data_IF_862857425955
#
_entry.id   IF_862857425955
#
_cell.length_a   1.000
_cell.length_b   1.000
_cell.length_c   1.000
_cell.angle_alpha   90.00
_cell.angle_beta   90.00
_cell.angle_gamma   90.00
#
_symmetry.space_group_name_H-M   'P 1'
#
loop_
_entity.id
_entity.type
_entity.pdbx_description
1 polymer ?
#
# COMPACT_ATOMS: atom_id res chain seq x y z
N UNK A 1 -12.35 1.64 4.43
CA UNK A 1 -10.82 1.68 5.21
C UNK A 1 -10.00 0.47 4.96
N UNK A 2 -9.13 0.60 4.83
CA UNK A 2 -7.95 1.47 4.68
C UNK A 2 -6.67 1.54 3.96
N UNK A 3 -6.10 2.17 2.78
CA UNK A 3 -4.82 1.81 2.78
C UNK A 3 -3.57 1.68 3.66
N UNK A 4 -4.09 1.87 5.02
CA UNK A 4 -3.39 2.00 5.86
C UNK A 4 -4.01 1.79 7.22
N UNK A 5 -4.16 0.83 7.72
CA UNK A 5 -5.18 0.20 9.11
C UNK A 5 -4.81 0.78 10.64
N UNK A 6 -3.85 2.00 10.33
CA UNK A 6 -3.58 2.69 11.69
C UNK A 6 -3.39 4.04 10.87
N UNK A 7 -3.90 4.28 10.04
CA UNK A 7 -4.24 6.21 9.51
C UNK A 7 -5.27 6.03 10.39
N UNK A 8 -5.93 8.04 10.66
CA UNK A 8 -6.77 8.49 11.36
C UNK A 8 -7.70 8.37 11.00
N UNK A 9 -8.88 7.97 11.54
CA UNK A 9 -9.68 6.70 11.58
C UNK A 9 -11.26 8.02 11.23
N UNK A 10 -11.00 8.97 11.26
CA UNK A 10 -11.60 10.16 11.14
C UNK A 10 -11.30 11.36 11.36
N UNK A 11 -11.84 12.72 10.89
CA UNK A 11 -11.43 13.64 11.02
C UNK A 11 -11.43 14.43 12.51
N UNK A 12 -10.14 14.79 12.62
CA UNK A 12 -9.72 15.72 13.94
C UNK A 12 -8.81 14.09 15.09
N UNK A 13 -8.75 12.98 14.59
CA UNK A 13 -8.65 11.97 15.03
C UNK A 13 -6.80 11.78 15.15
N UNK A 14 -6.44 11.28 16.27
CA UNK A 14 -4.82 10.70 15.94
C UNK A 14 -4.93 9.64 15.04
N UNK A 15 -3.66 9.32 14.31
CA UNK A 15 -3.42 8.21 13.54
C UNK A 15 -1.64 7.62 13.88
N UNK A 16 -1.19 6.65 12.77
CA UNK A 16 0.00 6.56 12.70
C UNK A 16 0.40 6.37 11.44
N UNK A 17 1.44 6.22 11.23
CA UNK A 17 2.08 5.75 9.61
C UNK A 17 3.21 4.88 9.49
N UNK A 18 3.62 4.00 9.41
CA UNK A 18 4.84 3.16 8.97
C UNK A 18 5.61 2.94 7.97
N UNK A 19 5.18 3.90 6.76
CA UNK A 19 6.03 3.80 5.62
C UNK A 19 7.75 3.76 5.51
N UNK A 20 8.26 3.60 4.51
CA UNK A 20 9.52 3.74 4.55
C UNK A 20 10.08 5.19 4.02
N UNK A 21 10.94 5.82 5.20
CA UNK A 21 11.05 7.28 4.88
C UNK A 21 12.19 7.39 3.64
N UNK A 22 12.86 6.30 3.27
CA UNK A 22 13.63 5.97 1.80
C UNK A 22 13.40 6.22 0.83
N UNK A 23 12.08 5.83 1.08
CA UNK A 23 11.07 6.49 -0.53
C UNK A 23 11.39 7.35 -1.10
N UNK A 24 12.02 7.95 -1.92
CA UNK A 24 12.91 9.31 -2.64
C UNK A 24 11.47 10.60 -2.55
N UNK A 25 10.16 10.23 -2.14
CA UNK A 25 9.24 11.54 -2.34
C UNK A 25 8.40 11.93 -0.94
N UNK A 26 8.98 10.93 -0.08
CA UNK A 26 8.09 11.62 1.35
C UNK A 26 9.47 11.57 2.53
N UNK A 27 10.41 12.48 2.45
CA UNK A 27 11.49 12.46 3.95
C UNK A 27 10.46 13.72 4.80
N UNK A 28 9.57 13.28 6.00
CA UNK A 28 9.57 13.88 6.64
C UNK A 28 10.85 14.39 7.86
N UNK A 29 10.74 16.13 8.02
CA UNK A 29 11.55 16.34 9.46
C UNK A 29 10.91 16.04 10.54
N UNK A 30 11.46 15.70 11.61
CA UNK A 30 10.67 15.36 12.62
C UNK A 30 10.02 16.46 12.90
N UNK A 31 8.80 16.65 13.65
CA UNK A 31 7.99 17.60 14.02
C UNK A 31 7.23 18.47 13.33
N UNK A 32 7.34 18.06 11.63
CA UNK A 32 6.53 18.59 10.74
C UNK A 32 5.22 18.89 10.51
N UNK A 33 4.88 20.14 10.41
CA UNK A 33 3.35 20.18 10.52
C UNK A 33 2.67 20.15 8.96
N UNK A 34 1.40 19.47 8.46
CA UNK A 34 1.15 19.17 7.92
C UNK A 34 -0.38 18.73 7.32
N UNK A 35 -1.17 19.43 6.50
CA UNK A 35 -2.38 19.10 6.26
C UNK A 35 -2.03 17.45 5.85
N UNK A 36 -3.52 16.62 6.12
CA UNK A 36 -3.60 14.74 5.67
C UNK A 36 -4.66 15.02 5.29
N UNK A 37 -4.38 13.91 4.16
CA UNK A 37 -5.67 13.21 3.58
C UNK A 37 -5.39 11.73 3.51
N UNK A 38 -6.61 11.23 3.72
CA UNK A 38 -6.71 9.55 3.80
C UNK A 38 -7.49 9.13 2.55
N UNK A 39 -6.90 8.36 1.62
CA UNK A 39 -7.49 7.78 0.46
C UNK A 39 -8.29 6.32 0.49
N UNK A 40 -9.40 6.56 0.11
CA UNK A 40 -10.05 5.40 -0.22
C UNK A 40 -10.27 4.66 -0.99
N UNK A 41 -10.61 3.27 -0.87
CA UNK A 41 -10.07 2.32 -2.45
C UNK A 41 -11.44 2.68 -3.25
N UNK A 42 -11.50 3.61 -3.35
CA UNK A 42 -12.82 4.55 -5.08
C UNK A 42 -11.92 5.42 -5.55
N UNK A 43 -10.57 5.60 -4.47
CA UNK A 43 -9.29 6.36 -5.48
C UNK A 43 -9.41 8.01 -5.21
N UNK A 44 -10.84 8.15 -4.08
CA UNK A 44 -11.43 9.76 -3.70
C UNK A 44 -10.05 9.76 -1.99
N UNK A 45 -9.73 11.00 -2.06
CA UNK A 45 -9.52 11.38 -0.33
C UNK A 45 -10.58 12.29 0.55
N UNK A 46 -9.98 12.32 1.90
CA UNK A 46 -10.51 13.05 2.41
C UNK A 46 -10.00 13.24 3.22
N UNK A 47 -10.26 14.64 3.80
CA UNK A 47 -9.27 15.38 4.61
C UNK A 47 -9.82 15.17 6.23
N UNK A 48 -8.37 14.99 6.78
CA UNK A 48 -8.55 14.41 8.26
C UNK A 48 -8.12 15.46 9.10
N UNK A 49 -7.69 16.54 8.62
CA UNK A 49 -7.28 17.79 9.48
C UNK A 49 -5.93 18.12 9.48
N UNK A 50 -5.16 18.92 9.82
CA UNK A 50 -3.76 19.62 10.34
C UNK A 50 -2.68 19.05 11.47
N UNK A 51 -1.92 17.99 11.09
CA UNK A 51 -0.95 17.46 11.85
C UNK A 51 0.38 17.47 12.22
N UNK A 52 0.54 17.37 13.53
CA UNK A 52 2.34 16.93 13.66
C UNK A 52 2.66 15.45 13.17
N UNK A 53 4.26 15.32 13.01
CA UNK A 53 4.52 14.33 12.41
C UNK A 53 5.45 13.57 13.37
N UNK A 54 5.09 12.60 14.60
CA UNK A 54 6.03 12.61 15.81
C UNK A 54 6.91 11.00 15.60
N UNK A 55 8.27 11.02 15.87
CA UNK A 55 8.66 9.51 15.43
C UNK A 55 7.93 9.04 16.66
N UNK A 56 7.58 7.98 16.73
CA UNK A 56 6.85 6.76 17.71
C UNK A 56 7.58 5.96 18.31
N UNK A 57 8.60 5.65 17.38
CA UNK A 57 9.39 4.52 18.14
C UNK A 57 9.67 3.31 16.14
N UNK A 58 9.46 2.56 16.77
CA UNK A 58 9.84 1.37 15.65
C UNK A 58 8.48 -0.09 16.14
N UNK A 59 8.08 -0.50 14.98
CA UNK A 59 7.03 -1.28 15.28
C UNK A 59 7.54 -3.02 15.89
N UNK A 60 6.62 -3.34 17.10
CA UNK A 60 7.15 -4.18 17.69
C UNK A 60 6.55 -5.52 16.98
N UNK A 61 7.04 -6.59 16.70
CA UNK A 61 6.67 -7.87 16.33
C UNK A 61 5.02 -8.26 16.52
N UNK A 62 4.95 -8.08 17.37
CA UNK A 62 3.11 -8.18 17.70
C UNK A 62 2.57 -7.45 17.04
N UNK A 63 2.96 -6.08 17.22
CA UNK A 63 1.67 -5.21 16.08
C UNK A 63 2.22 -5.09 15.06
N UNK A 64 3.06 -5.44 14.70
CA UNK A 64 3.33 -6.41 13.31
C UNK A 64 2.79 -7.51 12.50
N UNK A 65 2.62 -8.70 12.92
CA UNK A 65 1.96 -9.79 13.35
C UNK A 65 0.42 -9.33 13.50
N UNK A 66 -0.15 -8.06 13.98
CA UNK A 66 -1.70 -7.84 13.74
C UNK A 66 -2.13 -7.70 12.13
N UNK A 67 -0.76 -6.82 11.70
CA UNK A 67 -1.20 -6.48 10.01
C UNK A 67 -1.37 -7.67 9.25
N UNK A 68 -2.94 -7.69 8.26
CA UNK A 68 -2.95 -8.26 7.24
C UNK A 68 -1.80 -8.58 6.47
N UNK A 69 -1.74 -9.83 5.85
CA UNK A 69 -0.94 -10.08 5.10
C UNK A 69 -0.52 -9.05 3.70
N UNK A 70 -1.36 -8.71 3.53
CA UNK A 70 -1.67 -7.89 2.22
C UNK A 70 -1.02 -6.21 2.74
N UNK A 71 -1.07 -5.84 3.48
CA UNK A 71 -0.14 -4.89 4.08
C UNK A 71 1.05 -4.87 3.97
N UNK A 72 1.81 -6.29 4.98
CA UNK A 72 2.94 -6.66 5.00
C UNK A 72 3.78 -6.93 3.68
N UNK A 73 2.83 -7.06 2.75
CA UNK A 73 3.22 -7.30 1.51
C UNK A 73 3.35 -6.64 0.65
N UNK A 74 2.80 -5.05 0.73
CA UNK A 74 2.97 -4.03 0.33
C UNK A 74 4.06 -2.88 0.72
N UNK A 75 3.96 -3.27 1.99
CA UNK A 75 5.25 -2.64 2.45
C UNK A 75 6.35 -2.92 2.25
N UNK A 76 6.58 -4.58 2.33
CA UNK A 76 8.23 -5.06 2.11
C UNK A 76 8.00 -4.32 0.71
N UNK A 77 7.20 -4.26 -0.43
CA UNK A 77 7.51 -3.95 -1.91
C UNK A 77 7.62 -2.59 -2.22
N UNK A 78 7.96 -1.94 -0.85
CA UNK A 78 7.85 -0.56 -1.09
C UNK A 78 9.42 -0.22 -0.43
N UNK A 79 10.00 -0.83 0.36
CA UNK A 79 11.38 -0.99 0.42
C UNK A 79 12.41 -2.26 -0.63
N UNK A 80 11.86 -3.43 -0.83
CA UNK A 80 12.81 -3.94 -1.93
C UNK A 80 13.35 -2.78 -2.97
N UNK A 81 12.47 -2.25 -3.62
CA UNK A 81 13.04 -1.42 -4.31
C UNK A 81 13.93 0.01 -3.99
N UNK A 82 14.77 -0.07 -2.89
CA UNK A 82 15.79 0.54 -1.90
C UNK A 82 16.84 -0.85 -2.12
N UNK A 83 17.96 -0.76 -2.90
CA UNK A 83 19.02 -1.58 -2.74
C UNK A 83 19.94 -1.71 -1.42
N UNK A 84 20.18 -0.63 -1.17
CA UNK A 84 21.45 -0.21 0.00
C UNK A 84 20.40 -0.65 1.41
N UNK A 85 19.10 -0.73 1.46
CA UNK A 85 18.27 -1.15 2.27
C UNK A 85 18.19 -2.94 2.48
N UNK A 86 18.43 -3.33 1.41
CA UNK A 86 18.16 -5.19 1.13
C UNK A 86 19.85 -5.42 1.86
N UNK A 87 20.50 -4.60 1.29
CA UNK A 87 22.16 -5.13 1.61
C UNK A 87 22.11 -4.76 2.61
N UNK A 88 22.02 -3.90 4.05
CA UNK A 88 21.85 -3.32 5.62
C UNK A 88 21.62 -4.21 6.00
N UNK A 89 20.51 -4.94 5.32
CA UNK A 89 19.65 -6.00 6.13
C UNK A 89 19.52 -7.71 5.38
N UNK A 90 20.71 -7.71 4.65
CA UNK A 90 21.22 -8.91 4.26
C UNK A 90 19.82 -9.95 3.89
N UNK A 91 19.08 -9.06 2.91
CA UNK A 91 17.26 -9.22 2.35
C UNK A 91 17.79 -9.43 0.56
N UNK A 92 17.51 -10.69 -0.22
CA UNK A 92 17.03 -10.53 -1.26
C UNK A 92 15.73 -10.81 -2.09
N UNK A 93 14.84 -10.88 -0.98
CA UNK A 93 13.35 -10.86 -1.76
C UNK A 93 12.82 -10.23 -0.85
N UNK A 94 11.50 -9.81 -1.55
CA UNK A 94 10.13 -9.19 -0.48
C UNK A 94 9.23 -10.22 0.43
N UNK A 95 9.80 -11.92 0.00
CA UNK A 95 9.62 -12.67 1.18
C UNK A 95 10.41 -12.78 2.23
N UNK A 96 11.65 -12.83 2.06
CA UNK A 96 12.62 -12.70 2.95
C UNK A 96 12.66 -11.15 3.69
N UNK A 97 12.18 -10.50 3.58
CA UNK A 97 12.32 -9.03 3.62
C UNK A 97 10.84 -9.03 4.99
N UNK A 98 9.65 -9.74 4.75
CA UNK A 98 8.39 -9.98 5.32
C UNK A 98 9.11 -11.01 6.42
N UNK A 99 9.46 -12.12 6.29
CA UNK A 99 10.01 -12.98 7.21
C UNK A 99 10.97 -12.19 8.20
N UNK A 100 11.81 -11.57 7.97
CA UNK A 100 12.40 -10.90 8.73
C UNK A 100 11.86 -9.87 9.80
N UNK A 101 10.82 -9.47 9.75
CA UNK A 101 9.91 -8.89 9.84
C UNK A 101 9.01 -9.80 10.84
N UNK A 102 8.74 -10.56 10.50
CA UNK A 102 7.54 -11.47 11.34
C UNK A 102 8.47 -12.68 12.37
N UNK A 103 9.35 -12.54 12.06
CA UNK A 103 10.93 -13.14 13.28
C UNK A 103 11.13 -11.94 14.26
N UNK A 104 10.89 -10.89 14.19
CA UNK A 104 11.45 -9.44 14.75
C UNK A 104 12.80 -9.18 14.95
N UNK A 105 13.57 -9.90 13.40
CA UNK A 105 14.76 -9.13 13.20
C UNK A 105 14.73 -7.53 12.67
N UNK A 106 13.70 -7.05 11.48
CA UNK A 106 13.47 -6.26 11.25
C UNK A 106 12.24 -5.39 11.82
N UNK A 107 11.93 -4.11 12.23
CA UNK A 107 11.58 -2.98 13.00
C UNK A 107 11.10 -2.00 11.87
N UNK A 108 9.91 -1.96 11.80
CA UNK A 108 9.76 -0.67 11.02
C UNK A 108 9.49 0.50 11.43
N UNK A 109 10.12 1.53 10.93
CA UNK A 109 9.54 3.14 11.55
C UNK A 109 8.54 3.23 11.83
N UNK A 110 7.90 3.28 12.79
CA UNK A 110 6.33 4.33 13.11
C UNK A 110 6.56 5.55 13.72
N UNK A 111 5.37 6.30 12.80
CA UNK A 111 5.48 7.96 13.09
C UNK A 111 4.11 7.64 13.42
N UNK A 112 3.60 8.87 15.11
CA UNK A 112 2.39 8.93 15.17
C UNK A 112 2.11 10.16 14.59
N UNK A 113 0.92 10.15 13.73
CA UNK A 113 -0.10 11.42 13.26
C UNK A 113 -0.86 11.77 14.53
N UNK A 114 -0.15 12.74 14.95
CA UNK A 114 -0.75 14.27 15.89
C UNK A 114 -2.02 15.21 15.75
N UNK A 115 -3.04 14.58 15.62
CA UNK A 115 -4.16 15.66 15.14
C UNK A 115 -3.65 17.18 15.82
N UNK A 116 -3.62 18.01 15.29
CA UNK A 116 -3.28 19.38 15.83
C UNK A 116 -4.82 20.21 15.99
N UNK A 117 -5.41 20.11 15.32
CA UNK A 117 -6.58 20.41 14.80
C UNK A 117 -7.22 20.10 13.23
N UNK A 118 -8.77 20.34 13.77
CA UNK A 118 -9.53 20.36 11.89
C UNK A 118 -9.46 21.84 11.88
N UNK A 119 -8.81 22.15 10.42
CA UNK A 119 -8.90 23.65 9.97
C UNK A 119 -10.21 24.03 8.94
N UNK A 120 -11.19 24.27 9.61
CA UNK A 120 -12.23 24.27 9.26
C UNK A 120 -12.17 25.35 7.89
N UNK A 121 -11.95 26.41 8.48
CA UNK A 121 -11.38 27.68 7.09
C UNK A 121 -10.86 26.60 5.34
N UNK A 122 -9.78 26.18 5.64
CA UNK A 122 -9.13 24.79 4.42
C UNK A 122 -9.88 24.10 4.11
N UNK A 123 -10.94 23.20 4.86
CA UNK A 123 -11.72 22.43 4.79
C UNK A 123 -12.50 23.02 3.17
N UNK A 124 -13.31 24.11 4.19
CA UNK A 124 -14.12 24.85 3.47
C UNK A 124 -13.70 25.18 2.01
N UNK A 125 -12.37 25.83 1.96
CA UNK A 125 -11.86 26.04 0.62
C UNK A 125 -11.93 25.00 -0.44
N UNK A 126 -11.36 23.69 0.42
CA UNK A 126 -11.22 22.39 -0.45
C UNK A 126 -12.68 22.81 -0.60
N UNK A 127 -13.65 22.35 -0.66
CA UNK A 127 -14.98 22.20 -0.54
C UNK A 127 -15.70 22.92 -2.00
N UNK A 128 -15.24 24.25 -2.14
CA UNK A 128 -15.81 25.43 -2.75
C UNK A 128 -15.09 24.96 -4.25
N UNK A 129 -13.55 24.78 -4.13
CA UNK A 129 -12.46 24.50 -5.21
C UNK A 129 -13.13 22.99 -5.81
N UNK A 130 -13.22 21.60 -5.17
CA UNK A 130 -13.97 20.43 -5.70
C UNK A 130 -15.30 20.65 -6.36
N UNK A 131 -16.41 21.67 -5.50
CA UNK A 131 -17.27 21.77 -6.26
C UNK A 131 -17.43 22.56 -7.77
N UNK A 132 -16.31 23.99 -7.85
CA UNK A 132 -15.81 24.35 -9.13
C UNK A 132 -15.24 23.30 -9.99
N UNK A 133 -14.43 22.56 -9.74
CA UNK A 133 -13.40 21.13 -10.38
C UNK A 133 -14.74 20.63 -11.24
N UNK A 134 -15.34 20.20 -10.40
CA UNK A 134 -16.80 19.07 -10.89
C UNK A 134 -17.57 19.66 -11.97
N UNK A 135 -17.60 21.15 -11.48
CA UNK A 135 -18.79 22.00 -12.30
C UNK A 135 -18.05 22.07 -13.43
N UNK A 136 -16.97 22.61 -13.63
CA UNK A 136 -16.10 22.81 -14.81
C UNK A 136 -15.65 21.57 -15.58
N UNK A 137 -15.23 20.42 -15.03
CA UNK A 137 -14.80 19.35 -16.30
C UNK A 137 -15.54 18.41 -16.48
N UNK A 138 -16.91 18.50 -15.31
CA UNK A 138 -17.98 17.76 -15.91
C UNK A 138 -17.49 16.07 -15.34
N UNK A 139 -18.48 15.17 -15.13
CA UNK A 139 -18.55 13.77 -14.52
C UNK A 139 -17.59 12.70 -15.35
N UNK A 140 -16.33 13.06 -15.91
CA UNK A 140 -16.05 12.22 -16.89
C UNK A 140 -15.07 11.06 -16.08
N UNK A 141 -14.53 11.95 -15.05
CA UNK A 141 -13.52 11.02 -13.74
C UNK A 141 -13.95 9.47 -13.21
N UNK A 142 -15.48 9.53 -13.42
CA UNK A 142 -15.87 8.48 -12.69
C UNK A 142 -16.06 7.45 -13.40
N UNK A 143 -16.07 7.24 -14.91
CA UNK A 143 -16.20 6.00 -15.50
C UNK A 143 -14.83 6.10 -16.31
N UNK A 144 -13.66 5.87 -15.48
CA UNK A 144 -12.43 5.32 -16.47
C UNK A 144 -12.42 4.17 -15.67
N UNK A 145 -12.70 3.38 -16.96
CA UNK A 145 -12.69 1.42 -16.40
C UNK A 145 -11.61 1.27 -15.72
N UNK A 146 -10.75 0.76 -14.63
CA UNK A 146 -9.65 -0.02 -14.68
C UNK A 146 -9.52 -0.79 -15.56
N UNK A 147 -8.33 -0.62 -16.42
CA UNK A 147 -7.38 -1.42 -17.20
C UNK A 147 -7.38 -3.14 -15.99
N UNK A 148 -8.33 -3.57 -16.00
CA UNK A 148 -8.17 -5.27 -15.17
C UNK A 148 -7.24 -5.51 -16.22
N UNK A 149 -5.68 -5.61 -15.74
CA UNK A 149 -5.28 -6.34 -16.61
C UNK A 149 -5.45 -7.96 -16.63
N UNK A 150 -5.62 -8.26 -17.97
CA UNK A 150 -6.12 -9.84 -17.58
C UNK A 150 -4.92 -10.35 -17.75
N UNK A 151 -4.76 -11.27 -16.57
CA UNK A 151 -4.08 -12.33 -16.16
C UNK A 151 -4.86 -13.43 -16.92
N UNK A 152 -4.41 -13.72 -18.41
CA UNK A 152 -4.51 -15.13 -18.93
C UNK A 152 -3.59 -16.00 -17.83
N UNK A 153 -4.44 -16.63 -17.17
CA UNK A 153 -3.99 -17.89 -16.60
C UNK A 153 -4.97 -18.92 -17.02
N UNK A 154 -4.08 -19.80 -18.28
CA UNK A 154 -4.16 -21.24 -18.70
C UNK A 154 -3.49 -22.43 -18.31
N UNK A 155 -4.24 -23.05 -17.13
CA UNK A 155 -3.82 -24.08 -16.74
C UNK A 155 -4.68 -24.83 -17.71
N UNK A 156 -4.03 -25.86 -18.10
CA UNK A 156 -4.86 -26.66 -19.19
C UNK A 156 -3.97 -28.24 -18.58
N UNK A 157 -4.23 -28.79 -17.61
CA UNK A 157 -3.58 -30.41 -17.26
C UNK A 157 -4.89 -31.04 -17.51
N UNK A 158 -3.92 -32.12 -17.99
CA UNK A 158 -4.74 -33.67 -18.01
C UNK A 158 -5.54 -34.11 -19.50
N UNK A 159 -4.85 -35.00 -20.06
CA UNK A 159 -5.42 -36.46 -20.18
C UNK A 159 -6.40 -36.66 -21.41
N UNK A 160 -6.66 -36.98 -22.63
CA UNK A 160 -7.44 -38.50 -23.28
C UNK A 160 -6.56 -39.09 -24.33
N UNK A 161 -6.20 -40.08 -23.11
CA UNK A 161 -6.17 -41.40 -23.95
C UNK A 161 -7.39 -41.37 -25.08
N UNK A 162 -7.40 -42.35 -26.08
CA UNK A 162 -6.98 -43.60 -26.50
C UNK A 162 -6.76 -43.88 -27.82
N UNK A 163 -5.98 -45.04 -28.35
CA UNK A 163 -6.13 -46.11 -29.74
C UNK A 163 -6.76 -45.50 -30.90
N UNK A 164 -6.01 -45.78 -32.19
CA UNK A 164 -6.76 -46.88 -32.60
C UNK A 164 -4.67 -48.00 -33.78
N UNK A 165 -5.02 -48.66 -33.96
CA UNK A 165 -4.25 -49.85 -34.81
C UNK A 165 -3.91 -49.30 -35.70
N UNK A 166 -2.82 -49.79 -36.32
CA UNK A 166 -1.96 -51.19 -37.17
C UNK A 166 -1.14 -51.31 -37.74
N UNK A 167 0.13 -51.67 -37.14
CA UNK A 167 0.69 -52.93 -38.07
C UNK A 167 1.44 -52.42 -39.73
N UNK A 168 2.67 -52.62 -39.42
CA UNK A 168 3.27 -53.65 -40.53
C UNK A 168 4.88 -54.15 -39.91
N UNK A 169 5.11 -55.88 -39.98
CA UNK A 169 6.58 -56.19 -39.33
C UNK A 169 7.38 -56.18 -40.46
N UNK A 170 8.69 -56.52 -40.19
CA UNK A 170 9.62 -57.48 -41.06
C UNK A 170 10.68 -56.09 -41.86
N UNK A 171 12.32 -56.65 -42.29
CA UNK A 171 12.69 -58.27 -41.30
C UNK A 171 14.21 -57.84 -41.87
N UNK A 172 15.07 -58.49 -40.92
CA UNK A 172 16.24 -58.63 -40.51
C UNK A 172 17.43 -57.42 -40.40
#
# INVERSE_FOLDING_TARGET
MERDPWSPTGPGKHGYWFRPAKARRVQFRENEKRHVFVGTDAGLYHYCGYYRIVPSGKLTKDEWSSLPHHHKVRYAQLICPLPDYLKEHDAESTHDVIDKFDQGLLRAPLMRLQCIRFDVEFYADLCRANDAYFAEVGFELVSRPSKRRRTTGEWQGEDNSESDSEIDEKEL
#
